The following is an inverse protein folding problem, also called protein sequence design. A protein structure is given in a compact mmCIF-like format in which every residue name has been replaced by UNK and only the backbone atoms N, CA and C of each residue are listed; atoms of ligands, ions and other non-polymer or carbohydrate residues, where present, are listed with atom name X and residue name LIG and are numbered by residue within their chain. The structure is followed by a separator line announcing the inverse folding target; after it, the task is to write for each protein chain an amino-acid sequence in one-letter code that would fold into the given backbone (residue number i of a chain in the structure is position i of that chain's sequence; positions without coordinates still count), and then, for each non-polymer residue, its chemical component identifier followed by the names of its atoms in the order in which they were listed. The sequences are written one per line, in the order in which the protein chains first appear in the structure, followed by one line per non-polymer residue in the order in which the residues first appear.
data_IF_934139701137
#
_entry.id   IF_934139701137
#
_cell.length_a   1.000
_cell.length_b   1.000
_cell.length_c   1.000
_cell.angle_alpha   90.00
_cell.angle_beta   90.00
_cell.angle_gamma   90.00
#
_symmetry.space_group_name_H-M   'P 1'
#
loop_
_entity.id
_entity.type
_entity.pdbx_description
1 polymer ?
#
# COMPACT_ATOMS: atom_id res chain seq x y z
N UNK A 1 54.44 4.50 47.30
CA UNK A 1 55.16 3.24 48.32
C UNK A 1 54.66 2.03 47.59
N UNK A 2 55.19 1.16 46.96
CA UNK A 2 54.99 -0.12 47.07
C UNK A 2 53.96 -1.28 46.10
N UNK A 3 54.46 -1.48 45.02
CA UNK A 3 55.18 -2.74 44.52
C UNK A 3 54.24 -3.88 43.56
N UNK A 4 54.52 -3.41 42.44
CA UNK A 4 55.11 -4.75 41.61
C UNK A 4 54.90 -5.98 42.02
N UNK A 5 54.26 -7.17 41.42
CA UNK A 5 54.66 -7.43 40.11
C UNK A 5 54.29 -8.73 39.36
N UNK A 6 54.15 -8.82 37.99
CA UNK A 6 53.72 -9.80 37.09
C UNK A 6 53.87 -11.20 36.98
N UNK A 7 52.59 -12.14 37.06
CA UNK A 7 53.47 -13.28 36.88
C UNK A 7 52.57 -13.90 34.96
N UNK A 8 53.72 -14.54 34.31
CA UNK A 8 54.40 -15.64 33.47
C UNK A 8 53.46 -16.22 32.70
N UNK A 9 53.37 -16.07 31.52
CA UNK A 9 52.67 -17.10 30.06
C UNK A 9 52.75 -18.47 30.34
N UNK A 10 52.40 -19.33 30.57
CA UNK A 10 53.42 -20.79 29.51
C UNK A 10 53.28 -20.63 27.97
N UNK A 11 53.91 -21.38 27.64
CA UNK A 11 54.15 -21.26 26.08
C UNK A 11 53.31 -22.55 24.87
N UNK A 12 53.56 -22.24 23.99
CA UNK A 12 52.54 -22.85 23.11
C UNK A 12 53.45 -24.35 23.02
N UNK A 13 52.41 -25.25 22.88
CA UNK A 13 53.06 -26.46 21.82
C UNK A 13 52.02 -26.94 20.39
N UNK A 14 52.64 -26.52 19.28
CA UNK A 14 51.99 -26.60 18.17
C UNK A 14 51.30 -28.31 17.72
N UNK A 15 50.63 -28.64 17.45
CA UNK A 15 50.27 -30.15 17.00
C UNK A 15 49.37 -29.70 15.49
N UNK A 16 50.35 -29.96 14.61
CA UNK A 16 50.03 -30.10 13.00
C UNK A 16 49.18 -30.95 13.28
N UNK A 17 47.72 -31.21 12.81
CA UNK A 17 46.77 -32.28 12.00
C UNK A 17 45.65 -31.67 11.12
N UNK A 18 46.00 -31.94 9.81
CA UNK A 18 45.60 -31.89 8.74
C UNK A 18 44.04 -32.70 8.74
N UNK A 19 42.76 -32.53 8.51
CA UNK A 19 41.87 -33.77 8.04
C UNK A 19 42.28 -33.78 6.64
N UNK A 20 41.57 -35.35 6.12
CA UNK A 20 41.93 -35.98 5.37
C UNK A 20 41.16 -35.28 4.64
N UNK A 21 41.72 -35.22 3.08
CA UNK A 21 41.25 -35.16 1.54
C UNK A 21 40.08 -35.93 1.49
N UNK A 22 38.89 -35.81 1.43
CA UNK A 22 37.74 -36.58 0.40
C UNK A 22 37.66 -36.40 -0.83
N UNK A 23 37.62 -37.08 -1.74
CA UNK A 23 37.63 -36.83 -2.89
C UNK A 23 35.91 -37.23 -3.32
N UNK A 24 35.12 -36.71 -4.38
CA UNK A 24 33.89 -36.65 -4.69
C UNK A 24 33.88 -37.68 -5.39
N UNK A 25 33.31 -38.04 -4.64
CA UNK A 25 32.45 -39.35 -5.86
C UNK A 25 30.99 -39.22 -7.08
N UNK A 26 31.21 -39.63 -7.67
CA UNK A 26 30.62 -39.19 -9.22
C UNK A 26 28.93 -39.25 -8.69
N UNK A 27 28.33 -37.89 -8.75
CA UNK A 27 26.81 -37.96 -8.98
C UNK A 27 26.28 -38.35 -9.94
N UNK A 28 25.40 -39.37 -9.86
CA UNK A 28 24.47 -40.11 -10.80
C UNK A 28 23.15 -39.57 -11.18
N UNK A 29 23.21 -38.80 -12.75
CA UNK A 29 22.33 -37.66 -12.89
C UNK A 29 21.16 -38.64 -13.15
N UNK A 30 20.17 -38.17 -12.76
CA UNK A 30 18.72 -38.65 -12.69
C UNK A 30 18.43 -37.54 -13.78
N UNK A 31 17.55 -38.69 -14.91
CA UNK A 31 17.00 -37.92 -15.91
C UNK A 31 15.69 -37.50 -15.36
N UNK A 32 15.56 -36.26 -15.53
CA UNK A 32 14.22 -35.50 -14.85
C UNK A 32 13.39 -35.51 -16.57
N UNK A 33 12.44 -36.51 -16.46
CA UNK A 33 10.73 -36.87 -16.85
C UNK A 33 10.48 -35.35 -17.17
N UNK A 34 10.79 -34.09 -18.19
CA UNK A 34 9.72 -32.62 -18.60
C UNK A 34 8.01 -33.40 -18.52
N UNK A 35 7.30 -33.07 -17.36
CA UNK A 35 5.90 -33.11 -17.99
C UNK A 35 5.68 -31.95 -18.66
N UNK A 36 5.14 -32.57 -20.00
CA UNK A 36 4.80 -31.68 -20.96
C UNK A 36 3.05 -31.30 -20.99
N UNK A 37 2.65 -31.44 -19.88
CA UNK A 37 1.39 -31.41 -19.20
C UNK A 37 0.64 -29.44 -19.29
N UNK A 38 1.46 -29.14 -19.24
CA UNK A 38 0.80 -27.49 -18.37
C UNK A 38 0.84 -26.57 -19.64
N UNK A 39 1.30 -26.90 -20.50
CA UNK A 39 1.39 -26.25 -21.59
C UNK A 39 0.69 -26.39 -22.78
N UNK A 40 -0.11 -27.68 -23.11
CA UNK A 40 -1.32 -27.99 -23.97
C UNK A 40 -2.79 -27.60 -23.09
N UNK A 41 -2.89 -27.63 -21.49
CA UNK A 41 -3.62 -27.17 -21.05
C UNK A 41 -4.31 -25.48 -21.37
N UNK A 42 -2.92 -25.07 -20.77
CA UNK A 42 -2.89 -23.35 -21.09
C UNK A 42 -3.48 -22.91 -22.16
N UNK A 43 -2.86 -24.03 -23.87
CA UNK A 43 -3.18 -23.30 -24.82
C UNK A 43 -4.54 -24.03 -25.55
N UNK A 44 -5.36 -24.79 -25.40
CA UNK A 44 -6.31 -24.98 -24.86
C UNK A 44 -7.20 -24.32 -24.31
N UNK A 45 -6.98 -23.83 -23.18
CA UNK A 45 -7.70 -22.47 -22.34
C UNK A 45 -7.95 -21.73 -23.17
N UNK A 46 -6.59 -20.99 -23.79
CA UNK A 46 -6.69 -19.75 -24.39
C UNK A 46 -7.42 -19.77 -25.88
N UNK A 47 -7.36 -20.83 -26.45
CA UNK A 47 -8.13 -21.32 -28.16
C UNK A 47 -9.38 -21.75 -27.13
N UNK A 48 -10.35 -21.87 -26.33
CA UNK A 48 -11.26 -21.93 -25.85
C UNK A 48 -12.06 -20.21 -25.52
N UNK A 49 -11.31 -19.63 -25.07
CA UNK A 49 -11.34 -18.43 -24.39
C UNK A 49 -11.80 -17.23 -25.95
N UNK A 50 -10.67 -17.98 -27.02
CA UNK A 50 -10.61 -16.73 -28.55
C UNK A 50 -12.01 -18.09 -28.98
N UNK A 51 -12.43 -18.79 -28.72
CA UNK A 51 -13.65 -19.80 -29.35
C UNK A 51 -15.32 -18.99 -28.96
N UNK A 52 -14.75 -18.81 -27.76
CA UNK A 52 -16.21 -18.40 -27.23
C UNK A 52 -16.42 -16.82 -27.66
N UNK A 53 -15.29 -16.10 -27.43
CA UNK A 53 -15.60 -14.83 -28.07
C UNK A 53 -15.77 -14.55 -29.13
N UNK A 54 -15.60 -15.18 -30.37
CA UNK A 54 -15.83 -15.70 -31.58
C UNK A 54 -17.02 -16.33 -31.96
N UNK A 55 -17.57 -16.87 -31.23
CA UNK A 55 -18.60 -17.75 -30.94
C UNK A 55 -19.95 -16.25 -30.61
N UNK A 56 -19.87 -15.22 -29.73
CA UNK A 56 -20.54 -14.21 -29.74
C UNK A 56 -20.53 -13.18 -30.37
N UNK A 57 -19.14 -12.72 -30.77
CA UNK A 57 -19.02 -11.55 -31.63
C UNK A 57 -20.39 -11.57 -32.87
N UNK A 58 -20.40 -12.22 -34.12
CA UNK A 58 -21.35 -12.08 -34.77
C UNK A 58 -22.51 -11.74 -34.61
N UNK A 59 -23.20 -12.00 -33.27
CA UNK A 59 -24.41 -12.28 -32.85
C UNK A 59 -24.98 -11.13 -32.15
N UNK A 60 -24.24 -10.37 -32.15
CA UNK A 60 -24.25 -9.07 -31.47
C UNK A 60 -24.47 -7.86 -32.19
N UNK A 61 -23.62 -7.92 -33.65
CA UNK A 61 -23.94 -7.00 -34.34
C UNK A 61 -24.54 -7.08 -36.01
N UNK A 62 -25.32 -8.31 -35.59
CA UNK A 62 -26.22 -8.45 -36.88
C UNK A 62 -27.38 -8.21 -36.97
N UNK A 63 -28.07 -7.52 -35.24
CA UNK A 63 -29.55 -7.01 -35.30
C UNK A 63 -29.92 -5.43 -34.95
N UNK A 64 -28.94 -4.94 -35.91
CA UNK A 64 -29.21 -3.14 -35.95
C UNK A 64 -28.66 -3.03 -37.88
N UNK A 65 -29.89 -3.30 -38.24
CA UNK A 65 -30.17 -2.68 -39.84
C UNK A 65 -30.17 -1.30 -39.72
N UNK A 66 -29.34 -0.44 -39.32
CA UNK A 66 -29.10 1.30 -39.39
C UNK A 66 -27.71 1.34 -39.87
N UNK A 67 -27.69 2.09 -41.22
CA UNK A 67 -26.36 2.53 -41.86
C UNK A 67 -25.38 3.13 -40.95
N UNK A 68 -24.86 2.84 -39.80
CA UNK A 68 -24.05 3.37 -39.06
C UNK A 68 -22.50 3.01 -39.04
N UNK A 69 -21.35 3.17 -39.62
CA UNK A 69 -19.77 2.67 -39.57
C UNK A 69 -19.93 3.04 -37.63
N UNK A 70 -19.76 1.49 -37.71
CA UNK A 70 -18.63 1.88 -36.62
C UNK A 70 -17.50 2.47 -36.69
N UNK A 71 -17.03 3.61 -37.01
CA UNK A 71 -15.87 3.59 -37.00
C UNK A 71 -15.34 3.94 -35.65
N UNK A 72 -14.33 3.40 -35.28
CA UNK A 72 -13.06 3.70 -34.70
C UNK A 72 -13.16 4.15 -33.37
N UNK A 73 -13.01 3.40 -32.29
CA UNK A 73 -12.41 3.87 -31.14
C UNK A 73 -11.00 4.00 -31.62
N UNK A 74 -10.72 5.26 -32.05
CA UNK A 74 -9.38 5.64 -32.00
C UNK A 74 -8.62 6.60 -31.45
N UNK A 75 -8.11 5.09 -29.95
CA UNK A 75 -7.01 5.78 -28.78
C UNK A 75 -6.12 6.48 -29.80
N UNK A 76 -6.40 7.92 -29.27
CA UNK A 76 -4.89 8.25 -29.33
C UNK A 76 -4.22 8.80 -28.38
N UNK A 77 -2.87 8.96 -27.91
CA UNK A 77 -1.82 8.60 -27.35
C UNK A 77 -1.72 9.97 -26.48
N UNK A 78 -2.10 10.43 -25.29
CA UNK A 78 -2.01 11.45 -24.94
C UNK A 78 -2.97 12.07 -24.54
N UNK A 79 -4.07 11.67 -25.08
CA UNK A 79 -5.56 12.72 -25.15
C UNK A 79 -5.91 12.11 -23.89
N UNK A 80 -6.66 13.15 -23.00
CA UNK A 80 -8.09 12.92 -21.93
C UNK A 80 -8.87 12.19 -23.22
N UNK A 81 -9.69 10.93 -22.20
CA UNK A 81 -10.79 9.91 -23.06
C UNK A 81 -11.85 10.81 -23.88
N UNK A 82 -11.29 11.68 -24.89
CA UNK A 82 -12.28 12.42 -25.99
C UNK A 82 -12.90 11.17 -26.34
N UNK A 83 -14.21 11.02 -26.31
CA UNK A 83 -15.15 10.20 -26.74
C UNK A 83 -16.61 10.54 -27.78
N UNK A 84 -17.04 10.41 -28.34
CA UNK A 84 -18.32 10.77 -28.49
C UNK A 84 -19.29 10.02 -27.26
N UNK A 85 -20.40 10.31 -26.85
CA UNK A 85 -21.46 10.22 -25.97
C UNK A 85 -21.88 8.93 -26.08
N UNK A 86 -21.34 7.63 -25.43
CA UNK A 86 -22.05 6.15 -25.82
C UNK A 86 -24.02 6.26 -25.64
N UNK A 87 -24.26 5.83 -26.80
CA UNK A 87 -25.79 5.45 -26.79
C UNK A 87 -26.19 4.73 -25.76
N UNK A 88 -27.71 4.95 -24.93
CA UNK A 88 -27.97 3.92 -24.15
C UNK A 88 -27.63 2.52 -23.77
N UNK A 89 -27.98 1.83 -25.29
CA UNK A 89 -27.82 0.74 -25.38
C UNK A 89 -26.37 0.08 -25.30
N UNK A 90 -25.65 0.98 -25.63
CA UNK A 90 -23.89 0.73 -25.28
C UNK A 90 -23.86 0.89 -23.71
N UNK A 91 -24.29 1.82 -23.18
CA UNK A 91 -24.15 2.28 -21.86
C UNK A 91 -24.34 1.01 -20.95
N UNK A 92 -26.02 0.58 -21.77
CA UNK A 92 -26.24 -0.65 -20.66
C UNK A 92 -25.19 -2.12 -21.29
N UNK A 93 -24.88 -2.15 -22.12
CA UNK A 93 -24.21 -3.52 -22.50
C UNK A 93 -22.37 -3.27 -21.78
N UNK A 94 -22.11 -2.01 -21.72
CA UNK A 94 -20.47 -1.89 -21.04
C UNK A 94 -21.28 -1.73 -19.63
N UNK A 95 -22.35 -1.14 -19.02
CA UNK A 95 -22.34 -1.62 -17.55
C UNK A 95 -22.38 -3.12 -17.42
N UNK A 96 -22.96 -4.26 -18.06
CA UNK A 96 -23.11 -5.22 -18.38
C UNK A 96 -21.88 -6.25 -17.91
N UNK A 97 -20.64 -5.60 -19.22
CA UNK A 97 -19.43 -6.30 -19.13
C UNK A 97 -18.93 -6.01 -17.93
N UNK A 98 -18.98 -4.56 -17.43
CA UNK A 98 -18.32 -4.23 -15.95
C UNK A 98 -18.53 -5.19 -15.06
N UNK A 99 -19.78 -5.25 -14.90
CA UNK A 99 -20.48 -6.37 -13.82
C UNK A 99 -19.74 -7.65 -13.19
N UNK A 100 -18.76 -8.01 -14.73
CA UNK A 100 -18.34 -9.79 -14.76
C UNK A 100 -16.88 -9.24 -14.89
N UNK A 101 -16.19 -8.00 -14.94
CA UNK A 101 -14.68 -8.10 -14.75
C UNK A 101 -14.47 -7.15 -13.42
N UNK A 102 -13.36 -7.99 -12.86
CA UNK A 102 -13.15 -7.51 -11.26
C UNK A 102 -12.30 -5.88 -11.87
N UNK A 103 -12.34 -4.75 -10.46
CA UNK A 103 -11.86 -4.14 -10.67
C UNK A 103 -10.45 -3.57 -10.93
N UNK A 104 -9.44 -4.74 -10.45
CA UNK A 104 -7.87 -4.86 -10.96
C UNK A 104 -7.90 -5.15 -12.67
N UNK A 105 -8.88 -5.51 -13.06
CA UNK A 105 -8.84 -5.31 -14.79
C UNK A 105 -9.27 -4.82 -15.52
N UNK A 106 -10.27 -3.79 -15.19
CA UNK A 106 -10.62 -2.59 -15.39
C UNK A 106 -9.81 -1.60 -15.10
N UNK A 107 -8.97 -1.64 -13.90
CA UNK A 107 -7.73 -0.49 -13.80
C UNK A 107 -6.51 -0.84 -14.73
N UNK A 108 -6.15 -2.20 -14.99
CA UNK A 108 -5.32 -2.32 -15.82
C UNK A 108 -5.86 -1.86 -17.18
N UNK A 109 -6.48 -1.83 -17.55
CA UNK A 109 -7.21 -1.39 -18.75
C UNK A 109 -7.21 0.33 -18.84
N UNK A 110 -7.45 0.58 -17.29
CA UNK A 110 -7.37 1.95 -17.12
C UNK A 110 -5.99 2.44 -17.34
N UNK A 111 -5.04 1.83 -16.87
CA UNK A 111 -3.71 2.29 -16.48
C UNK A 111 -2.93 1.89 -18.13
N UNK A 112 -3.65 1.31 -18.98
CA UNK A 112 -2.43 0.99 -20.46
C UNK A 112 -3.13 2.39 -21.42
N UNK A 113 -4.19 3.06 -20.61
CA UNK A 113 -4.33 4.08 -21.35
C UNK A 113 -3.82 5.67 -20.47
N UNK A 114 -2.89 5.47 -19.78
CA UNK A 114 -2.33 6.27 -18.96
C UNK A 114 -1.03 7.30 -19.46
N UNK A 115 -0.86 8.25 -19.69
CA UNK A 115 1.27 8.11 -19.95
C UNK A 115 1.67 8.63 -18.53
N UNK A 116 2.92 8.14 -18.71
CA UNK A 116 4.27 8.07 -17.48
C UNK A 116 4.05 8.96 -16.30
N UNK A 117 3.53 10.25 -16.80
CA UNK A 117 3.47 10.88 -15.69
C UNK A 117 2.44 10.69 -15.06
N UNK A 118 1.22 10.54 -15.38
CA UNK A 118 -0.01 9.88 -14.78
C UNK A 118 0.64 8.82 -14.03
N UNK A 119 0.71 8.22 -14.39
CA UNK A 119 1.22 6.57 -13.52
C UNK A 119 2.45 6.87 -12.55
N UNK A 120 3.08 7.83 -12.52
CA UNK A 120 4.27 8.30 -11.91
C UNK A 120 3.97 8.80 -10.66
N UNK A 121 2.54 9.86 -11.41
CA UNK A 121 2.27 10.51 -10.40
C UNK A 121 1.06 10.18 -9.26
N UNK A 122 0.54 8.67 -9.96
CA UNK A 122 -0.52 7.74 -9.14
C UNK A 122 -0.06 7.28 -8.00
N UNK A 123 1.30 7.02 -8.21
CA UNK A 123 2.41 6.23 -7.45
C UNK A 123 2.64 7.20 -5.84
N UNK A 124 2.62 8.22 -5.91
CA UNK A 124 2.76 9.87 -4.56
C UNK A 124 1.85 10.17 -3.92
N UNK A 125 1.90 9.62 -2.51
CA UNK A 125 1.02 10.60 -1.80
C UNK A 125 1.61 11.78 -1.45
N UNK A 126 1.66 12.89 -1.44
CA UNK A 126 1.83 14.19 -1.25
C UNK A 126 1.54 14.55 0.23
N UNK A 127 2.37 15.16 1.06
CA UNK A 127 2.11 16.32 2.05
C UNK A 127 2.20 17.87 1.22
N UNK A 128 1.33 18.98 2.38
CA UNK A 128 2.06 19.72 1.82
C UNK A 128 2.00 20.96 3.16
N UNK A 129 2.87 21.78 3.23
CA UNK A 129 3.09 22.80 4.83
C UNK A 129 2.33 23.95 4.10
N UNK A 130 1.20 24.22 3.32
CA UNK A 130 0.27 25.59 3.63
C UNK A 130 -0.99 24.69 4.40
N UNK A 131 -1.55 25.82 4.91
CA UNK A 131 -3.09 25.58 5.80
C UNK A 131 -3.85 25.83 4.62
N UNK A 132 -4.12 25.98 3.53
CA UNK A 132 -5.04 25.77 2.41
C UNK A 132 -4.37 25.81 1.01
N UNK A 133 -5.38 25.34 0.22
CA UNK A 133 -5.18 25.19 -1.54
C UNK A 133 -4.06 26.17 -2.17
N UNK A 134 -3.02 26.28 -2.03
CA UNK A 134 -1.87 26.51 -2.27
C UNK A 134 -1.94 26.85 -3.63
N UNK A 135 -0.83 27.44 -4.44
CA UNK A 135 -0.46 27.02 -6.20
C UNK A 135 0.55 25.48 -6.21
N UNK A 136 1.34 25.76 -4.83
CA UNK A 136 2.51 24.52 -4.45
C UNK A 136 1.79 23.24 -4.69
N UNK A 137 0.74 23.26 -3.62
CA UNK A 137 -0.36 21.98 -3.80
C UNK A 137 -1.28 21.49 -4.86
N UNK A 138 -1.87 22.76 -6.35
CA UNK A 138 -2.59 22.76 -6.95
C UNK A 138 -1.34 22.31 -8.42
N UNK A 139 -0.26 22.85 -8.46
CA UNK A 139 1.04 21.97 -8.53
C UNK A 139 1.18 20.22 -8.63
N UNK A 140 1.18 19.82 -7.05
CA UNK A 140 1.55 18.58 -7.14
C UNK A 140 0.23 17.90 -7.52
N UNK A 141 -1.37 18.08 -7.49
CA UNK A 141 -2.87 17.63 -7.42
C UNK A 141 -2.57 17.76 -9.04
N UNK A 142 -2.63 18.70 -9.86
CA UNK A 142 -3.45 19.07 -11.09
C UNK A 142 -2.08 19.16 -12.29
N UNK A 143 -0.65 19.34 -11.86
CA UNK A 143 0.12 19.14 -13.15
C UNK A 143 1.09 17.52 -13.04
N UNK A 144 1.46 17.53 -11.82
CA UNK A 144 2.02 16.44 -11.28
C UNK A 144 1.26 14.98 -10.82
N UNK A 145 0.07 14.88 -10.91
CA UNK A 145 -1.05 14.03 -11.05
C UNK A 145 -0.80 13.19 -10.08
N UNK A 146 -0.80 13.69 -8.75
CA UNK A 146 -0.68 13.21 -7.25
C UNK A 146 -1.77 12.09 -6.97
N UNK A 147 -1.51 10.79 -6.77
CA UNK A 147 -2.16 9.58 -6.09
C UNK A 147 -3.05 10.19 -5.39
N UNK A 148 -2.78 10.53 -4.04
CA UNK A 148 -3.74 11.40 -3.19
C UNK A 148 -2.60 12.02 -2.60
N UNK A 149 -3.28 12.93 -0.98
CA UNK A 149 -3.08 13.79 -0.26
C UNK A 149 -3.15 13.31 1.33
N UNK A 150 -2.28 13.11 2.12
CA UNK A 150 -2.34 13.13 3.43
C UNK A 150 -2.35 14.94 4.30
N UNK A 151 -3.56 15.07 5.16
CA UNK A 151 -3.49 15.93 6.06
C UNK A 151 -3.37 15.70 7.38
N UNK A 152 -2.67 17.21 7.91
CA UNK A 152 -2.53 16.75 9.40
C UNK A 152 -3.76 17.87 10.25
N UNK A 153 -3.04 17.77 11.31
CA UNK A 153 -4.05 18.38 12.29
C UNK A 153 -4.10 19.97 11.86
N UNK A 154 -2.91 20.80 11.25
CA UNK A 154 -2.30 22.12 11.53
C UNK A 154 -3.35 22.11 10.29
N UNK A 155 -3.81 21.58 9.24
CA UNK A 155 -4.62 22.15 8.14
C UNK A 155 -6.13 21.71 8.18
N UNK A 156 -6.50 21.42 8.88
CA UNK A 156 -8.26 20.97 9.58
C UNK A 156 -8.16 21.73 10.68
N UNK A 157 -8.76 23.35 10.54
CA UNK A 157 -8.63 23.89 11.74
C UNK A 157 -10.03 23.74 11.85
N UNK A 158 -11.10 24.27 10.60
CA UNK A 158 -12.76 24.26 11.02
C UNK A 158 -12.99 23.29 10.10
N UNK A 159 -14.56 22.74 10.12
CA UNK A 159 -15.39 21.59 8.90
C UNK A 159 -15.24 22.55 7.80
N UNK A 160 -15.86 23.76 7.58
CA UNK A 160 -16.28 23.89 6.53
C UNK A 160 -14.63 24.48 5.59
N UNK A 161 -13.34 24.90 6.13
CA UNK A 161 -12.63 24.85 5.94
C UNK A 161 -11.98 24.10 5.26
N UNK A 162 -11.71 22.84 6.24
CA UNK A 162 -11.12 21.25 5.52
C UNK A 162 -12.06 21.05 4.59
N UNK A 163 -13.18 20.59 4.54
CA UNK A 163 -13.91 20.24 3.29
C UNK A 163 -14.11 21.28 2.09
N UNK A 164 -13.74 22.26 2.10
CA UNK A 164 -13.27 23.08 0.66
C UNK A 164 -12.28 23.15 0.58
N UNK A 165 -11.18 22.99 1.21
CA UNK A 165 -10.02 22.92 0.96
C UNK A 165 -9.69 21.12 -0.05
N UNK A 166 -10.39 20.14 0.57
CA UNK A 166 -10.67 18.79 -0.24
C UNK A 166 -11.46 18.79 -1.17
N UNK A 167 -12.63 19.79 -1.67
CA UNK A 167 -13.09 20.27 -2.52
C UNK A 167 -12.19 20.72 -3.70
N UNK A 168 -11.25 21.46 -3.20
CA UNK A 168 -10.72 22.06 -4.06
C UNK A 168 -9.59 21.15 -5.04
N UNK A 169 -9.07 20.35 -4.04
CA UNK A 169 -8.50 19.35 -4.50
C UNK A 169 -8.95 18.29 -5.39
N UNK A 170 -10.26 17.64 -4.94
CA UNK A 170 -10.55 16.63 -6.16
C UNK A 170 -11.23 17.98 -6.95
N UNK A 171 -11.18 18.74 -7.55
CA UNK A 171 -11.95 19.42 -8.49
C UNK A 171 -10.98 19.28 -9.39
N UNK A 172 -9.59 19.56 -9.01
CA UNK A 172 -8.31 20.25 -10.09
C UNK A 172 -7.69 18.49 -9.88
N UNK A 173 -7.70 17.97 -9.48
CA UNK A 173 -7.68 16.41 -9.72
C UNK A 173 -7.77 16.03 -11.79
N UNK A 174 -7.28 15.51 -12.19
CA UNK A 174 -7.75 14.37 -13.74
C UNK A 174 -7.92 13.09 -12.98
N UNK A 175 -7.58 12.66 -12.07
CA UNK A 175 -7.52 11.73 -11.39
C UNK A 175 -8.15 11.10 -9.73
N UNK A 176 -9.30 10.96 -9.18
CA UNK A 176 -9.36 11.46 -8.20
C UNK A 176 -8.80 11.24 -7.31
N UNK A 177 -8.29 11.69 -6.06
CA UNK A 177 -7.33 11.50 -5.40
C UNK A 177 -8.00 10.60 -4.43
N UNK A 178 -6.67 9.66 -3.73
CA UNK A 178 -6.69 9.65 -1.96
C UNK A 178 -6.68 10.54 -1.35
N UNK A 179 -7.63 11.13 -0.38
CA UNK A 179 -7.48 11.64 1.15
C UNK A 179 -7.36 11.42 2.22
N UNK A 180 -6.08 11.25 2.69
CA UNK A 180 -5.92 10.30 3.89
C UNK A 180 -5.38 11.32 4.87
N UNK A 181 -5.92 10.99 6.25
CA UNK A 181 -5.21 11.53 7.66
C UNK A 181 -4.99 10.00 8.28
N UNK A 182 -4.40 10.78 9.69
CA UNK A 182 -4.28 9.07 10.60
C UNK A 182 -5.20 9.79 11.70
N UNK A 183 -5.98 9.24 11.91
CA UNK A 183 -7.24 9.31 12.63
C UNK A 183 -7.17 7.91 13.32
N UNK A 184 -6.56 7.67 14.47
CA UNK A 184 -6.35 6.60 15.35
C UNK A 184 -7.14 6.75 16.90
N UNK A 185 -7.25 7.94 17.09
CA UNK A 185 -7.72 8.68 18.44
C UNK A 185 -6.96 8.62 19.42
N UNK A 186 -7.53 8.79 20.78
CA UNK A 186 -6.86 9.28 21.75
C UNK A 186 -5.82 10.66 21.88
N UNK A 187 -4.79 10.38 22.44
CA UNK A 187 -3.90 12.08 22.95
C UNK A 187 -2.99 12.31 22.19
N UNK A 188 -2.43 10.96 20.96
CA UNK A 188 -1.39 11.33 20.07
C UNK A 188 -1.72 11.26 18.81
N UNK A 189 -2.24 10.35 18.03
CA UNK A 189 -2.43 10.64 16.48
C UNK A 189 -3.95 10.08 16.33
N UNK A 190 -4.54 11.97 16.67
CA UNK A 190 -6.06 12.35 16.22
C UNK A 190 -6.37 13.64 16.06
N UNK A 191 -6.43 13.48 14.77
CA UNK A 191 -5.86 14.63 13.73
C UNK A 191 -7.11 15.53 13.52
N UNK A 192 -8.25 15.67 13.70
CA UNK A 192 -9.11 15.74 14.04
C UNK A 192 -10.35 16.46 15.29
N UNK A 193 -9.02 16.65 16.12
CA UNK A 193 -9.72 17.08 18.02
C UNK A 193 -9.99 18.37 17.72
N UNK A 194 -9.88 19.42 16.32
CA UNK A 194 -10.12 20.47 16.35
C UNK A 194 -11.95 20.51 16.00
N UNK A 195 -12.31 19.69 15.44
CA UNK A 195 -13.59 19.56 14.37
C UNK A 195 -14.19 19.15 15.28
N UNK A 196 -13.95 17.33 15.93
CA UNK A 196 -14.83 16.68 16.41
C UNK A 196 -14.64 16.36 17.50
N UNK A 197 -13.39 17.56 18.87
CA UNK A 197 -13.55 16.75 19.93
C UNK A 197 -12.48 15.35 19.99
N UNK A 198 -12.81 15.18 21.13
CA UNK A 198 -12.09 13.90 21.53
C UNK A 198 -12.58 12.51 21.11
N UNK A 199 -11.72 11.73 20.88
CA UNK A 199 -11.87 9.90 20.20
C UNK A 199 -11.49 9.14 21.26
N UNK A 200 -12.13 8.33 21.61
CA UNK A 200 -11.37 6.51 22.03
C UNK A 200 -10.26 6.59 21.65
N UNK A 201 -9.09 6.42 22.82
CA UNK A 201 -7.79 5.71 21.82
C UNK A 201 -8.38 4.20 21.57
N UNK A 202 -6.84 3.22 20.40
CA UNK A 202 -7.15 2.11 20.75
C UNK A 202 -7.59 1.08 22.38
N UNK A 203 -6.48 1.42 23.15
CA UNK A 203 -6.52 1.21 24.41
C UNK A 203 -7.74 0.79 25.08
N UNK A 204 -8.27 2.35 24.77
CA UNK A 204 -9.35 2.27 25.50
C UNK A 204 -10.81 1.75 25.28
N UNK A 205 -10.30 1.60 23.89
CA UNK A 205 -11.61 0.68 22.80
C UNK A 205 -11.49 -0.87 23.57
N UNK A 206 -10.34 -1.00 23.49
CA UNK A 206 -9.91 -2.58 23.56
C UNK A 206 -10.47 -3.16 25.33
N UNK A 207 -10.38 -1.74 26.34
CA UNK A 207 -10.70 -1.93 27.62
C UNK A 207 -11.85 -1.30 28.01
N UNK A 208 -12.89 -1.40 27.12
CA UNK A 208 -14.49 -1.84 27.03
C UNK A 208 -14.21 -2.91 27.10
N UNK A 209 -14.10 -4.09 26.50
CA UNK A 209 -14.01 -5.14 26.84
C UNK A 209 -15.52 -5.78 25.71
N UNK A 210 -15.99 -4.85 24.85
CA UNK A 210 -16.79 -5.23 24.02
C UNK A 210 -16.44 -4.94 22.29
N UNK A 211 -15.85 -6.08 21.97
CA UNK A 211 -15.77 -5.72 20.51
C UNK A 211 -16.45 -4.62 19.26
N UNK A 212 -17.46 -4.46 20.05
CA UNK A 212 -18.70 -3.58 19.23
C UNK A 212 -18.21 -2.56 19.62
N UNK A 213 -17.98 -1.88 20.52
CA UNK A 213 -17.48 -0.22 20.31
C UNK A 213 -16.30 -0.30 19.86
N UNK A 214 -15.31 -1.49 19.25
CA UNK A 214 -14.69 -0.78 17.94
C UNK A 214 -15.26 -0.62 17.03
N UNK A 215 -16.21 -1.66 16.18
CA UNK A 215 -17.41 -1.15 15.38
C UNK A 215 -17.88 -0.10 15.46
N UNK A 216 -18.30 0.81 16.24
CA UNK A 216 -18.58 2.09 16.57
C UNK A 216 -18.01 3.52 16.21
N UNK A 217 -17.05 2.85 17.03
CA UNK A 217 -15.85 3.73 16.92
C UNK A 217 -15.53 4.22 15.44
N UNK A 218 -15.27 3.10 14.76
CA UNK A 218 -14.61 2.88 12.89
C UNK A 218 -16.01 3.40 12.14
N UNK A 219 -17.24 2.60 12.60
CA UNK A 219 -18.15 3.76 12.10
C UNK A 219 -18.01 5.13 12.44
N UNK A 220 -18.14 5.67 13.13
CA UNK A 220 -17.96 7.25 14.09
C UNK A 220 -17.06 7.67 12.77
N UNK A 221 -15.41 7.07 12.70
CA UNK A 221 -14.89 7.75 12.25
C UNK A 221 -14.52 7.96 10.50
N UNK A 222 -15.58 6.63 10.05
CA UNK A 222 -15.80 6.30 8.64
C UNK A 222 -17.09 8.18 8.57
N UNK A 223 -17.95 8.22 9.28
CA UNK A 223 -18.90 9.20 8.96
C UNK A 223 -18.54 10.66 9.14
N UNK A 224 -17.55 10.68 10.33
CA UNK A 224 -16.44 12.18 10.07
C UNK A 224 -15.62 12.30 9.77
N UNK A 225 -14.85 11.40 8.91
CA UNK A 225 -13.36 11.66 7.75
C UNK A 225 -14.82 12.09 6.38
N UNK A 226 -16.00 10.77 6.09
CA UNK A 226 -16.84 11.06 4.52
C UNK A 226 -17.67 12.81 4.78
N UNK A 227 -17.90 13.43 6.07
CA UNK A 227 -18.44 14.31 5.73
C UNK A 227 -17.83 15.52 5.46
N UNK A 228 -16.25 15.62 5.61
CA UNK A 228 -15.04 16.21 5.42
C UNK A 228 -15.07 15.83 3.82
N UNK A 229 -14.90 14.88 3.06
CA UNK A 229 -14.22 14.18 2.15
C UNK A 229 -13.22 13.52 2.38
N UNK A 230 -12.96 13.12 3.28
CA UNK A 230 -11.60 11.92 3.67
C UNK A 230 -12.06 10.95 3.23
N UNK A 231 -11.06 10.14 2.63
CA UNK A 231 -11.86 8.92 1.93
C UNK A 231 -10.67 7.90 2.34
N UNK A 232 -9.68 7.68 2.99
CA UNK A 232 -8.79 6.93 3.54
C UNK A 232 -8.67 7.53 5.50
N UNK A 233 -8.45 6.59 5.97
CA UNK A 233 -7.76 6.43 7.18
C UNK A 233 -6.47 5.59 7.20
N UNK A 234 -5.52 6.13 8.09
CA UNK A 234 -4.36 5.52 7.80
C UNK A 234 -4.02 4.94 9.51
N UNK A 235 -5.32 4.03 9.73
CA UNK A 235 -5.63 3.42 10.84
C UNK A 235 -6.32 1.64 10.14
N UNK A 236 -6.39 1.07 11.24
CA UNK A 236 -6.15 1.24 12.72
C UNK A 236 -4.54 0.59 12.71
N UNK A 237 -4.21 1.09 14.01
CA UNK A 237 -2.63 0.68 14.07
C UNK A 237 -3.25 -1.03 14.70
N UNK A 238 -2.17 -2.15 14.55
CA UNK A 238 -2.26 -3.25 14.88
C UNK A 238 -1.42 -3.97 15.07
N UNK A 239 -0.21 -3.02 15.58
CA UNK A 239 0.81 -3.47 17.05
C UNK A 239 0.74 -4.26 17.39
N UNK A 240 1.28 -5.17 18.01
CA UNK A 240 1.59 -5.85 19.12
C UNK A 240 2.43 -5.04 20.37
N UNK A 241 1.53 -4.39 21.47
CA UNK A 241 2.82 -3.65 22.88
C UNK A 241 3.40 -4.45 23.42
N UNK A 242 4.37 -4.82 22.84
CA UNK A 242 5.36 -5.32 24.14
C UNK A 242 6.35 -5.29 24.45
N UNK A 243 6.42 -3.44 24.58
CA UNK A 243 7.34 -2.35 25.37
C UNK A 243 6.88 -1.20 25.00
N UNK A 244 5.91 -0.87 26.64
CA UNK A 244 5.35 0.58 26.77
C UNK A 244 6.09 1.19 26.19
N UNK A 245 6.63 1.41 24.79
CA UNK A 245 6.68 2.70 24.37
C UNK A 245 5.65 3.98 24.52
N UNK A 246 6.71 5.50 24.48
CA UNK A 246 5.54 6.82 24.65
C UNK A 246 4.50 6.34 24.21
N UNK A 247 4.21 6.42 22.85
CA UNK A 247 3.10 6.12 22.46
C UNK A 247 2.36 5.66 21.74
N UNK A 248 2.99 3.95 22.05
CA UNK A 248 2.45 2.86 21.50
C UNK A 248 1.31 2.20 22.90
N UNK A 249 1.53 3.12 24.28
CA UNK A 249 0.79 2.55 25.26
C UNK A 249 -0.73 2.82 25.11
N UNK A 250 -1.04 3.82 24.44
CA UNK A 250 -2.61 4.31 23.43
C UNK A 250 -3.21 3.98 22.24
N UNK A 251 -2.08 4.18 21.22
CA UNK A 251 -2.57 3.73 19.99
C UNK A 251 -2.71 2.06 19.68
N UNK A 252 -2.21 1.33 20.10
CA UNK A 252 -2.35 -0.49 20.40
C UNK A 252 -3.62 -0.80 20.87
N UNK A 253 -4.32 -1.67 20.50
CA UNK A 253 -5.37 -2.55 21.05
C UNK A 253 -5.24 -3.99 22.01
N UNK A 254 -3.76 -3.91 22.56
CA UNK A 254 -3.16 -4.92 23.29
C UNK A 254 -1.78 -5.26 22.79
N UNK A 255 -1.29 -5.73 23.87
CA UNK A 255 -0.15 -6.88 23.77
C UNK A 255 0.25 -8.64 23.77
N UNK A 256 -1.29 -8.57 22.88
CA UNK A 256 -1.38 -9.83 22.10
C UNK A 256 -1.59 -10.14 20.63
N UNK A 257 -1.08 -10.98 20.00
CA UNK A 257 -1.93 -10.90 18.49
C UNK A 257 -3.30 -10.77 18.73
N UNK A 258 -4.18 -11.85 19.79
CA UNK A 258 -5.24 -12.46 19.34
C UNK A 258 -6.33 -11.12 19.92
N UNK A 259 -5.80 -10.30 20.64
CA UNK A 259 -6.88 -9.04 21.57
C UNK A 259 -6.51 -7.58 20.17
N UNK A 260 -5.13 -8.00 19.57
CA UNK A 260 -5.26 -6.80 18.52
C UNK A 260 -5.98 -7.40 17.15
N UNK A 261 -6.02 -8.64 17.23
CA UNK A 261 -7.24 -8.80 15.91
C UNK A 261 -8.44 -8.74 16.14
N UNK A 262 -8.92 -9.29 17.32
CA UNK A 262 -10.20 -8.81 17.79
C UNK A 262 -10.80 -7.25 17.94
N UNK A 263 -10.34 -6.68 18.21
CA UNK A 263 -10.33 -5.35 18.08
C UNK A 263 -10.20 -4.37 16.75
N UNK A 264 -9.23 -4.77 16.65
CA UNK A 264 -8.47 -3.84 15.37
C UNK A 264 -9.65 -4.71 14.22
N UNK A 265 -10.08 -5.87 14.23
CA UNK A 265 -10.88 -6.27 12.76
C UNK A 265 -12.39 -5.77 13.16
N UNK A 266 -12.78 -5.48 14.45
CA UNK A 266 -14.45 -4.96 14.76
C UNK A 266 -13.72 -3.57 14.25
N UNK A 267 -13.08 -2.84 14.53
CA UNK A 267 -12.64 -1.24 14.18
C UNK A 267 -12.71 -1.06 12.80
N UNK A 268 -12.06 -2.03 12.05
CA UNK A 268 -11.75 -2.36 10.47
C UNK A 268 -13.07 -2.26 10.02
N UNK A 269 -14.53 -3.43 10.49
CA UNK A 269 -15.61 -3.27 9.94
C UNK A 269 -16.75 -2.03 10.00
N UNK A 270 -16.21 -1.84 11.24
CA UNK A 270 -16.78 -0.17 11.09
C UNK A 270 -16.45 0.77 9.72
N UNK A 271 -15.59 0.55 9.78
CA UNK A 271 -14.68 1.84 8.94
C UNK A 271 -15.07 1.67 7.44
N UNK A 272 -14.41 0.37 7.09
CA UNK A 272 -14.52 0.01 5.98
C UNK A 272 -16.24 -0.14 5.37
N UNK A 273 -17.07 -1.31 6.36
CA UNK A 273 -18.39 -0.90 6.49
C UNK A 273 -18.88 -0.15 5.75
N UNK A 274 -18.26 1.31 6.10
CA UNK A 274 -19.09 2.93 6.10
C UNK A 274 -18.69 3.35 4.88
N UNK A 275 -17.66 2.83 3.82
CA UNK A 275 -17.18 3.06 2.73
C UNK A 275 -15.99 4.18 2.65
N UNK A 276 -14.88 3.83 3.73
CA UNK A 276 -13.36 4.86 4.07
C UNK A 276 -12.58 3.55 3.75
N UNK A 277 -11.62 3.26 3.17
CA UNK A 277 -10.27 2.62 3.20
C UNK A 277 -9.79 2.59 4.44
N UNK A 278 -9.29 1.66 5.05
CA UNK A 278 -9.03 1.09 6.37
C UNK A 278 -7.19 0.63 5.51
N UNK A 279 -6.15 1.60 6.47
CA UNK A 279 -4.60 1.23 6.39
C UNK A 279 -4.12 0.54 7.70
N UNK A 280 -4.10 -0.71 7.68
CA UNK A 280 -3.52 -1.36 8.47
C UNK A 280 -1.94 -0.94 8.48
N UNK A 281 -1.19 -0.31 10.07
CA UNK A 281 0.31 -0.43 10.49
C UNK A 281 0.48 -0.60 11.72
N UNK A 282 1.78 -0.84 11.84
CA UNK A 282 2.93 -0.57 10.78
C UNK A 282 3.73 -1.93 10.36
N UNK A 283 3.70 -2.15 9.46
CA UNK A 283 3.87 -3.92 8.84
C UNK A 283 5.68 -3.53 8.86
N UNK A 284 6.29 -4.74 9.30
CA UNK A 284 6.17 -5.99 9.95
C UNK A 284 5.33 -5.69 11.33
N UNK A 285 5.38 -4.76 12.08
CA UNK A 285 5.42 -4.63 13.91
C UNK A 285 5.97 -4.13 14.12
N UNK A 286 5.72 -3.02 14.81
CA UNK A 286 7.12 -1.66 15.47
C UNK A 286 6.62 -2.17 17.20
N UNK A 287 5.88 -3.01 17.82
CA UNK A 287 5.17 -3.10 18.93
C UNK A 287 6.66 -3.46 20.05
N UNK A 288 7.63 -4.01 19.46
CA UNK A 288 8.49 -4.45 20.61
C UNK A 288 10.07 -2.76 20.05
N UNK A 289 9.65 -2.22 19.00
CA UNK A 289 10.43 -1.50 19.03
C UNK A 289 10.94 -0.17 20.35
N UNK A 290 12.07 -0.18 20.34
CA UNK A 290 12.30 1.30 21.73
C UNK A 290 12.88 2.35 21.56
N UNK A 291 12.77 2.68 20.45
CA UNK A 291 13.13 3.82 19.29
C UNK A 291 12.25 3.87 18.31
N UNK A 292 11.21 5.39 18.16
CA UNK A 292 10.30 6.20 17.64
C UNK A 292 11.38 6.09 15.73
N UNK A 293 10.70 5.93 15.23
CA UNK A 293 11.43 5.68 13.74
C UNK A 293 10.97 7.41 13.16
N UNK A 294 10.52 7.87 13.77
CA UNK A 294 10.99 9.39 13.58
C UNK A 294 12.36 10.44 14.28
N UNK A 295 12.85 9.41 15.33
CA UNK A 295 13.93 9.89 15.85
C UNK A 295 15.21 8.89 15.60
N UNK A 296 15.11 8.03 15.21
CA UNK A 296 16.14 7.14 14.54
C UNK A 296 15.74 5.96 13.90
N UNK A 297 16.44 5.02 13.54
CA UNK A 297 16.14 3.48 12.64
C UNK A 297 15.92 2.72 14.08
N UNK A 298 14.35 2.22 13.97
CA UNK A 298 14.31 1.54 15.17
C UNK A 298 14.58 -0.01 14.62
N UNK A 299 15.02 -0.94 15.76
CA UNK A 299 15.81 -2.26 15.83
C UNK A 299 14.65 -3.10 16.47
N UNK A 300 14.46 -4.31 15.49
CA UNK A 300 13.56 -4.86 16.59
C UNK A 300 14.75 -6.33 16.51
N UNK A 301 15.43 -6.99 17.74
CA UNK A 301 15.73 -7.88 17.75
C UNK A 301 15.15 -9.31 18.45
N UNK A 302 14.12 -9.64 17.77
CA UNK A 302 13.71 -10.89 18.05
C UNK A 302 13.87 -12.10 17.08
N UNK A 303 13.34 -13.67 17.37
CA UNK A 303 14.14 -14.25 16.64
C UNK A 303 13.10 -14.45 15.30
N UNK A 304 13.56 -15.49 14.43
CA UNK A 304 12.36 -15.46 13.30
C UNK A 304 11.40 -15.36 13.55
N UNK A 305 10.78 -17.11 14.73
CA UNK A 305 10.05 -17.23 14.62
C UNK A 305 8.98 -16.16 15.88
N UNK A 306 9.79 -15.22 16.43
CA UNK A 306 8.61 -14.86 17.32
C UNK A 306 8.16 -13.73 16.48
N UNK A 307 9.24 -12.68 15.27
CA UNK A 307 8.45 -12.09 14.43
C UNK A 307 6.91 -13.09 13.54
N UNK A 308 7.48 -13.55 13.42
CA UNK A 308 6.00 -14.32 12.61
C UNK A 308 4.74 -14.83 13.70
N UNK A 309 5.51 -15.29 14.74
CA UNK A 309 4.33 -15.68 16.07
C UNK A 309 3.43 -14.45 16.24
N UNK A 310 4.26 -12.83 16.22
CA UNK A 310 3.71 -11.93 17.13
C UNK A 310 3.79 -11.04 15.98
N UNK A 311 4.34 -10.22 15.60
CA UNK A 311 4.39 -9.02 14.76
C UNK A 311 4.06 -9.31 13.68
N UNK A 312 4.31 -10.19 12.51
CA UNK A 312 3.34 -10.07 11.67
C UNK A 312 2.06 -11.24 11.59
N UNK A 313 1.42 -12.02 12.99
CA UNK A 313 0.27 -12.35 13.04
C UNK A 313 -0.79 -11.52 12.73
N UNK A 314 -1.00 -10.19 13.33
CA UNK A 314 -2.10 -9.67 12.88
C UNK A 314 -2.24 -9.15 11.44
N UNK A 315 -1.49 -9.13 10.90
CA UNK A 315 -1.45 -8.78 9.07
C UNK A 315 -1.68 -9.91 8.54
N UNK A 316 -1.11 -10.89 9.10
CA UNK A 316 -1.69 -12.38 8.66
C UNK A 316 -3.22 -12.86 8.40
N UNK A 317 -3.45 -12.13 9.71
CA UNK A 317 -4.92 -12.67 10.49
C UNK A 317 -6.13 -11.52 9.51
N UNK A 318 -5.10 -9.90 9.26
CA UNK A 318 -6.41 -9.39 8.48
C UNK A 318 -6.18 -9.71 7.18
N UNK A 319 -5.17 -9.97 6.55
CA UNK A 319 -5.08 -10.70 5.05
C UNK A 319 -5.78 -11.64 4.71
N UNK A 320 -5.80 -12.93 5.67
CA UNK A 320 -6.44 -14.11 5.15
C UNK A 320 -7.63 -14.24 5.96
N UNK A 321 -8.35 -13.06 6.29
CA UNK A 321 -9.54 -12.84 6.70
C UNK A 321 -10.76 -13.71 5.38
N UNK A 322 -11.41 -14.16 6.21
CA UNK A 322 -12.84 -14.49 5.21
C UNK A 322 -13.65 -13.19 5.23
N UNK A 323 -13.88 -12.72 6.11
CA UNK A 323 -14.40 -11.31 5.87
C UNK A 323 -13.58 -10.50 5.49
N UNK A 324 -14.37 -10.12 4.23
CA UNK A 324 -13.82 -8.75 3.39
C UNK A 324 -14.25 -7.39 3.85
N UNK A 325 -14.56 -7.24 4.65
CA UNK A 325 -14.67 -6.01 5.61
C UNK A 325 -13.57 -5.82 6.89
N UNK A 326 -12.65 -6.86 6.62
CA UNK A 326 -11.39 -6.71 7.37
C UNK A 326 -10.44 -6.90 6.51
N UNK A 327 -10.66 -7.13 5.33
CA UNK A 327 -9.36 -7.21 4.16
C UNK A 327 -8.72 -6.03 4.41
N UNK A 328 -7.78 -5.58 4.65
CA UNK A 328 -7.45 -3.90 4.50
C UNK A 328 -7.29 -3.82 2.88
N UNK A 329 -7.85 -1.83 2.63
CA UNK A 329 -7.97 -1.93 1.90
C UNK A 329 -6.59 -1.46 1.32
N UNK A 330 -5.89 -0.93 2.49
CA UNK A 330 -4.17 -0.48 2.23
C UNK A 330 -3.37 -0.90 3.70
N UNK A 331 -1.93 -1.30 3.17
CA UNK A 331 -1.03 -1.81 4.15
C UNK A 331 -0.23 -0.49 3.87
N UNK A 332 0.37 -0.26 5.50
CA UNK A 332 1.58 0.62 5.53
C UNK A 332 2.86 0.07 6.26
N UNK A 333 3.83 -0.56 5.61
CA UNK A 333 4.86 -0.71 6.36
C UNK A 333 5.93 0.32 6.86
N UNK A 334 6.66 0.08 7.53
CA UNK A 334 7.82 0.83 8.53
C UNK A 334 9.07 0.52 7.98
N UNK A 335 9.78 1.46 8.28
CA UNK A 335 11.36 2.00 8.82
C UNK A 335 12.38 1.09 9.83
N UNK A 336 11.33 0.18 10.04
CA UNK A 336 11.93 -0.69 11.01
C UNK A 336 12.69 -1.83 10.51
N UNK A 337 14.10 -2.35 10.74
CA UNK A 337 15.13 -3.15 11.15
C UNK A 337 14.96 -4.17 11.98
N UNK A 338 14.65 -5.83 11.24
CA UNK A 338 14.70 -7.38 11.61
C UNK A 338 15.98 -7.94 11.43
N UNK A 339 16.82 -7.71 12.13
CA UNK A 339 18.05 -8.66 11.35
C UNK A 339 17.71 -10.20 11.40
N UNK A 340 17.06 -10.71 12.11
CA UNK A 340 16.59 -12.00 11.65
C UNK A 340 15.94 -12.86 10.82
N UNK A 341 15.06 -11.69 10.00
CA UNK A 341 14.63 -12.24 8.47
C UNK A 341 15.89 -11.51 7.43
N UNK A 342 15.78 -9.55 7.45
CA UNK A 342 16.62 -8.82 6.92
C UNK A 342 17.66 -7.71 7.74
N UNK A 343 19.13 -8.13 7.59
CA UNK A 343 19.73 -7.48 8.10
C UNK A 343 20.23 -5.97 7.42
N UNK A 344 19.83 -6.22 6.00
CA UNK A 344 20.53 -4.90 5.30
C UNK A 344 19.49 -3.95 5.60
N UNK A 345 18.11 -4.12 4.85
CA UNK A 345 17.02 -3.35 4.82
C UNK A 345 16.43 -3.05 5.91
N UNK A 346 15.90 -1.97 6.00
CA UNK A 346 14.30 -2.03 6.55
C UNK A 346 13.34 -2.32 5.94
N UNK A 347 11.83 -2.93 6.55
CA UNK A 347 11.22 -3.71 6.38
C UNK A 347 10.38 -2.77 4.76
N UNK A 348 10.12 -1.61 5.07
CA UNK A 348 9.44 -1.27 3.83
C UNK A 348 10.21 -1.09 2.60
N UNK A 349 11.84 -1.09 2.76
CA UNK A 349 12.78 -1.28 1.40
C UNK A 349 13.55 -2.40 1.17
N UNK A 350 12.97 -3.58 2.13
CA UNK A 350 13.12 -5.15 1.95
C UNK A 350 12.38 -5.73 0.87
N UNK A 351 13.11 -6.36 0.35
CA UNK A 351 12.36 -7.01 -0.90
C UNK A 351 12.01 -8.65 -0.70
N UNK A 352 12.70 -8.95 0.76
CA UNK A 352 11.94 -9.90 1.46
C UNK A 352 10.84 -10.19 2.60
N UNK A 353 10.92 -9.05 3.08
CA UNK A 353 9.31 -8.56 3.45
C UNK A 353 7.69 -7.88 3.10
N UNK A 354 8.12 -7.36 1.71
CA UNK A 354 7.33 -6.70 0.74
C UNK A 354 6.96 -7.70 -0.18
N UNK A 355 8.00 -8.40 -1.14
CA UNK A 355 7.52 -9.49 -2.20
C UNK A 355 7.16 -10.74 -1.03
N UNK A 356 8.33 -11.38 -0.53
CA UNK A 356 8.58 -12.29 -0.90
C UNK A 356 7.17 -12.81 0.68
N UNK A 357 7.18 -11.96 1.79
CA UNK A 357 6.68 -12.81 3.07
C UNK A 357 4.85 -12.03 2.44
N UNK A 358 5.11 -10.48 2.23
CA UNK A 358 4.11 -10.17 2.03
C UNK A 358 2.50 -10.25 1.37
N UNK A 359 3.48 -10.43 0.02
CA UNK A 359 3.06 -10.15 -1.51
C UNK A 359 2.18 -12.04 -1.49
N UNK A 360 3.78 -12.75 -1.51
CA UNK A 360 3.58 -14.14 -1.85
C UNK A 360 3.49 -15.27 -1.01
N UNK A 361 4.15 -14.90 0.42
CA UNK A 361 3.18 -16.28 1.59
C UNK A 361 1.98 -15.65 2.16
N UNK A 362 1.89 -14.27 2.26
CA UNK A 362 0.38 -14.27 3.04
C UNK A 362 -0.44 -13.81 1.92
N UNK A 363 0.10 -13.49 0.56
CA UNK A 363 -1.12 -13.54 -0.46
C UNK A 363 -1.75 -11.77 -0.57
N UNK A 364 -1.32 -11.20 0.16
CA UNK A 364 -1.63 -9.38 -0.06
C UNK A 364 -1.82 -9.35 -1.34
N UNK A 365 -2.48 -8.77 -2.33
CA UNK A 365 -2.91 -8.14 -3.64
C UNK A 365 -3.27 -6.24 -3.66
N UNK A 366 -3.64 -6.15 -2.42
CA UNK A 366 -4.04 -4.58 -2.31
C UNK A 366 -2.94 -3.77 -2.18
N UNK A 367 -3.06 -2.08 -1.93
CA UNK A 367 -2.29 -1.32 -2.35
C UNK A 367 -1.36 -1.36 -1.43
N UNK A 368 0.05 -1.06 -0.85
CA UNK A 368 1.04 -1.07 0.07
C UNK A 368 1.48 0.85 -0.11
N UNK A 369 1.27 1.50 0.78
CA UNK A 369 1.98 2.88 0.97
C UNK A 369 3.05 3.07 2.06
N UNK A 370 4.47 3.07 2.08
CA UNK A 370 5.13 3.63 2.21
C UNK A 370 5.11 4.08 3.56
N UNK A 371 5.51 4.37 4.85
CA UNK A 371 5.66 5.31 6.14
C UNK A 371 6.22 6.55 5.07
N UNK A 372 6.32 7.46 5.99
CA UNK A 372 7.32 8.89 5.49
C UNK A 372 9.10 8.74 4.87
N UNK A 373 9.06 8.58 3.73
CA UNK A 373 10.81 8.28 2.91
C UNK A 373 11.50 9.34 3.88
N UNK A 374 10.76 10.39 4.66
CA UNK A 374 12.06 11.85 4.54
C UNK A 374 12.13 10.98 6.30
N UNK A 375 11.96 10.29 7.06
CA UNK A 375 12.17 9.79 8.69
C UNK A 375 13.58 8.96 8.38
N UNK A 376 14.11 9.42 9.75
CA UNK A 376 15.25 9.08 10.33
C UNK A 376 15.76 7.66 9.82
N UNK A 377 14.77 6.92 10.03
CA UNK A 377 14.74 5.77 10.00
C UNK A 377 15.37 5.17 8.60
N UNK A 378 15.07 5.56 7.53
CA UNK A 378 15.35 5.81 6.29
C UNK A 378 16.83 6.44 5.80
N UNK A 379 17.55 5.75 5.74
CA UNK A 379 19.45 6.04 5.89
C UNK A 379 19.82 6.72 3.92
N UNK A 380 18.88 6.24 2.99
CA UNK A 380 18.87 6.80 1.85
C UNK A 380 18.34 8.45 1.66
N UNK A 381 18.31 9.22 1.01
CA UNK A 381 17.73 10.06 0.37
C UNK A 381 16.46 9.75 0.05
N UNK A 382 15.43 10.62 -0.42
CA UNK A 382 14.15 10.12 -0.17
C UNK A 382 13.97 9.91 -1.64
N UNK A 383 14.80 9.96 -2.69
CA UNK A 383 14.63 9.95 -4.09
C UNK A 383 15.16 8.44 -4.48
N UNK A 384 16.16 8.06 -3.93
CA UNK A 384 16.54 6.51 -3.58
C UNK A 384 15.65 5.94 -3.06
N UNK A 385 15.11 6.00 -1.88
CA UNK A 385 14.32 5.65 -1.00
C UNK A 385 13.30 4.59 -1.80
N UNK A 386 12.66 6.07 -2.75
CA UNK A 386 11.41 6.17 -3.61
C UNK A 386 11.55 4.60 -4.53
N UNK A 387 12.89 4.84 -4.93
CA UNK A 387 13.13 3.59 -6.14
C UNK A 387 13.53 1.87 -5.44
N UNK A 388 13.80 1.96 -4.48
CA UNK A 388 14.14 1.03 -3.79
C UNK A 388 12.91 0.45 -2.89
N UNK A 389 11.88 0.98 -2.18
CA UNK A 389 10.20 0.70 -2.19
C UNK A 389 9.81 0.47 -3.00
N UNK A 390 9.82 0.61 -4.52
CA UNK A 390 8.80 0.16 -5.27
C UNK A 390 9.28 -1.05 -6.09
N UNK A 391 10.76 -1.03 -6.13
CA UNK A 391 11.41 -2.52 -6.05
C UNK A 391 11.19 -3.77 -5.01
N UNK A 392 11.10 -3.16 -3.93
CA UNK A 392 10.60 -3.71 -2.46
C UNK A 392 9.39 -4.99 -2.81
N UNK A 393 8.75 -3.72 -3.47
CA UNK A 393 7.32 -4.21 -3.68
C UNK A 393 5.90 -2.93 -3.27
N UNK A 394 6.57 -1.88 -2.64
CA UNK A 394 5.45 -0.98 -2.43
C UNK A 394 4.75 -0.70 -3.62
N UNK A 395 3.40 -0.21 -3.44
CA UNK A 395 2.51 0.87 -4.58
C UNK A 395 2.67 2.10 -4.40
N UNK A 396 2.52 3.00 -3.71
CA UNK A 396 2.29 4.15 -2.74
C UNK A 396 3.77 4.56 -2.18
N UNK A 397 4.12 5.60 -2.34
CA UNK A 397 4.91 6.46 -1.80
C UNK A 397 5.13 7.86 -0.97
N UNK A 398 5.10 7.74 0.19
CA UNK A 398 4.83 9.03 1.37
C UNK A 398 5.98 9.50 1.29
N UNK A 399 5.55 10.98 1.22
CA UNK A 399 7.05 12.25 1.55
C UNK A 399 7.14 13.00 0.73
N UNK A 400 6.67 13.27 -0.20
CA UNK A 400 7.10 14.78 -0.92
C UNK A 400 6.21 15.92 -0.21
N UNK A 401 7.18 17.07 0.51
CA UNK A 401 5.97 17.56 1.23
C UNK A 401 5.70 19.41 0.68
N UNK A 402 6.07 19.00 -1.03
CA UNK A 402 6.42 20.31 -2.12
C UNK A 402 6.25 19.81 -3.22
N UNK A 403 5.83 20.37 -4.44
CA UNK A 403 5.90 20.48 -6.07
C UNK A 403 7.18 20.02 -6.23
N UNK A 404 8.40 20.96 -5.61
CA UNK A 404 10.13 20.54 -6.25
C UNK A 404 10.13 19.15 -5.57
N UNK A 405 9.92 19.03 -4.41
CA UNK A 405 10.48 16.96 -3.84
C UNK A 405 9.54 16.36 -5.13
N UNK A 406 8.03 16.37 -5.01
CA UNK A 406 7.64 15.80 -6.01
C UNK A 406 7.85 15.37 -7.52
N UNK A 407 8.66 16.36 -7.69
CA UNK A 407 9.29 16.39 -9.54
C UNK A 407 10.35 16.14 -9.34
N UNK A 408 10.90 16.28 -7.88
CA UNK A 408 12.64 15.49 -7.81
C UNK A 408 12.26 13.96 -8.09
N UNK A 409 11.39 13.45 -7.26
CA UNK A 409 11.33 12.17 -6.95
C UNK A 409 10.65 11.75 -8.14
N UNK A 410 9.90 11.86 -9.52
CA UNK A 410 9.45 11.34 -10.35
C UNK A 410 10.41 11.31 -11.31
N UNK A 411 11.05 12.55 -11.57
CA UNK A 411 12.26 12.63 -12.48
C UNK A 411 13.58 11.54 -12.28
N UNK A 412 13.63 11.32 -10.70
CA UNK A 412 14.52 9.53 -9.86
C UNK A 412 13.86 8.24 -10.51
N UNK A 413 12.57 8.16 -10.43
CA UNK A 413 11.50 7.31 -10.99
C UNK A 413 11.92 7.07 -12.39
N UNK A 414 12.13 8.40 -13.37
CA UNK A 414 11.97 7.66 -14.62
C UNK A 414 13.24 7.97 -15.17
N UNK A 415 14.78 8.36 -14.26
CA UNK A 415 15.87 7.94 -14.51
C UNK A 415 16.34 6.14 -14.21
N UNK A 416 15.79 5.75 -12.86
CA UNK A 416 15.39 4.56 -12.97
C UNK A 416 15.03 3.26 -13.96
N UNK A 417 13.60 4.02 -14.61
CA UNK A 417 12.93 3.55 -15.96
C UNK A 417 14.12 3.24 -16.82
N UNK A 418 15.17 4.40 -17.24
CA UNK A 418 15.61 4.41 -18.07
C UNK A 418 16.95 3.79 -18.17
N UNK A 419 17.65 3.89 -17.10
CA UNK A 419 18.82 2.95 -16.34
C UNK A 419 18.42 1.24 -16.39
N UNK A 420 17.14 0.97 -16.62
CA UNK A 420 16.81 -0.04 -16.11
C UNK A 420 17.03 -0.74 -14.53
N UNK A 421 17.10 -0.10 -13.80
CA UNK A 421 16.92 -0.11 -12.12
C UNK A 421 15.72 -0.65 -11.98
N UNK A 422 14.47 -0.11 -12.22
CA UNK A 422 13.00 -0.21 -12.32
C UNK A 422 12.20 -0.45 -13.70
N UNK A 423 11.42 -1.27 -13.75
CA UNK A 423 11.27 -1.67 -15.10
C UNK A 423 9.39 -0.97 -14.87
N UNK A 424 8.94 -0.95 -16.10
CA UNK A 424 7.46 -0.23 -16.55
C UNK A 424 6.57 -1.08 -15.74
N UNK A 425 7.04 -2.59 -16.40
CA UNK A 425 5.91 -3.97 -15.78
C UNK A 425 5.50 -3.48 -14.12
N UNK A 426 6.32 -3.16 -13.18
CA UNK A 426 6.70 -2.82 -11.40
C UNK A 426 5.59 -1.59 -11.74
N UNK A 427 5.50 -0.68 -12.49
CA UNK A 427 4.82 0.93 -12.63
C UNK A 427 3.43 0.62 -12.77
N UNK A 428 3.02 -0.05 -13.86
CA UNK A 428 2.06 -0.82 -14.31
C UNK A 428 1.22 -1.16 -13.10
N UNK A 429 1.94 -2.28 -12.27
CA UNK A 429 0.98 -3.21 -11.36
C UNK A 429 1.03 -1.83 -10.03
N UNK A 430 1.68 -1.50 -9.65
CA UNK A 430 1.45 -0.27 -8.51
C UNK A 430 0.31 0.51 -9.05
N UNK A 431 0.23 1.27 -10.54
CA UNK A 431 -0.98 1.97 -10.71
C UNK A 431 -1.61 1.41 -10.97
N UNK A 432 -1.73 -0.22 -11.12
CA UNK A 432 -3.12 -1.08 -11.46
C UNK A 432 -3.40 -0.86 -10.04
N UNK A 433 -2.86 -1.82 -8.87
CA UNK A 433 -3.51 -1.62 -7.82
C UNK A 433 -4.13 -0.01 -7.10
N UNK A 434 -3.68 1.04 -7.33
CA UNK A 434 -4.52 2.33 -7.04
C UNK A 434 -5.63 2.24 -7.98
N UNK A 435 -5.07 2.53 -8.92
CA UNK A 435 -6.71 2.63 -9.40
C UNK A 435 -8.03 1.62 -8.83
N UNK A 436 -7.62 0.61 -9.15
CA UNK A 436 -8.67 -0.51 -8.81
C UNK A 436 -9.40 -0.02 -7.23
N UNK A 437 -8.16 0.39 -6.16
CA UNK A 437 -8.78 0.46 -4.98
C UNK A 437 -9.67 1.70 -5.19
N UNK A 438 -9.57 2.66 -5.84
CA UNK A 438 -10.03 4.09 -6.16
C UNK A 438 -11.16 3.49 -6.58
N UNK A 439 -11.31 2.58 -7.69
CA UNK A 439 -12.68 2.25 -8.67
C UNK A 439 -13.71 1.01 -6.96
N UNK A 440 -12.70 0.40 -6.56
CA UNK A 440 -13.39 -0.32 -5.33
C UNK A 440 -14.01 0.84 -4.30
N UNK A 441 -13.51 1.65 -3.82
CA UNK A 441 -14.36 2.22 -2.81
C UNK A 441 -14.71 3.29 -3.60
N UNK A 442 -15.23 3.37 -4.85
CA UNK A 442 -16.39 4.38 -5.91
C UNK A 442 -15.82 5.45 -5.59
N UNK A 443 -14.58 5.83 -5.59
CA UNK A 443 -13.88 7.30 -5.94
C UNK A 443 -13.80 8.01 -7.26
N UNK A 444 -14.03 6.75 -8.12
CA UNK A 444 -13.52 7.02 -9.57
C UNK A 444 -14.85 6.25 -10.23
N UNK A 445 -15.62 6.57 -11.27
CA UNK A 445 -16.44 5.23 -11.65
C UNK A 445 -15.63 3.80 -12.67
N UNK A 446 -15.82 3.17 -12.24
CA UNK A 446 -15.60 2.12 -12.99
C UNK A 446 -15.63 2.03 -14.50
N UNK A 447 -16.14 3.02 -15.46
CA UNK A 447 -16.37 3.51 -16.32
C UNK A 447 -15.87 4.88 -16.40
N UNK A 448 -15.01 4.53 -17.84
CA UNK A 448 -14.46 6.36 -18.31
C UNK A 448 -15.58 7.48 -18.27
N UNK A 449 -15.81 8.43 -17.45
CA UNK A 449 -16.84 9.47 -17.83
C UNK A 449 -17.26 9.59 -19.20
N UNK A 450 -18.26 9.90 -19.40
CA UNK A 450 -18.76 10.55 -20.57
C UNK A 450 -18.63 11.91 -20.91
N UNK A 451 -18.04 12.73 -21.62
CA UNK A 451 -18.15 13.92 -21.79
C UNK A 451 -19.68 14.47 -22.95
#
# INVERSE_FOLDING_TARGET
MQNSQPLSSPTASQGNSQPPIISPQPVRSRKRHRLRVPLIAFLLLLTGLVGVASLFAPRFFENTSGSGSVSGLTLTPGGAFVRPPLTPAQQAALMHLVGYMKYKQLASLYVSHMTLDEELGQLIMVEYADTYYSPDLDMMVNKLHAGGVIMYEFQMKTFNQTKGDIALMQQHASIPLLISTDEEGGPYVHRLTSIYGYRMSATEIANSGDPNVATQQGAKAAHDLLALGINENLAPDVDVNLVNGYDMVTRTFGNTPQAVVEYASAYMKGLQGNGVVGCIKHYPGLGDASIDAHAGLPVVNQTRDQIYSIDLAPFKAFIQSPDQLVNPGMIMPTDVLMPAIDPTYPAELSHIFMTDILRKQFGYDGVVLTDALYMKGVKWDMNQAAVLALNAGNDMLLGPTGADQMLSMINALKAALQNGTLSKARIDEAATRIIALKMEYHLMPAVPPQE
#
